data_IF_216300934858
#
_entry.id   IF_216300934858
#
_cell.length_a   1.000
_cell.length_b   1.000
_cell.length_c   1.000
_cell.angle_alpha   90.00
_cell.angle_beta   90.00
_cell.angle_gamma   90.00
#
_symmetry.space_group_name_H-M   'P 1'
#
loop_
_entity.id
_entity.type
_entity.pdbx_description
1 polymer ?
#
# COMPACT_ATOMS: atom_id res chain seq x y z
N UNK A 1 -40.60 -34.09 -48.71
CA UNK A 1 -40.59 -32.36 -48.34
C UNK A 1 -38.97 -32.22 -48.09
N UNK A 2 -38.71 -31.49 -49.02
CA UNK A 2 -37.10 -31.23 -48.98
C UNK A 2 -36.97 -30.26 -47.77
N UNK A 3 -35.87 -30.80 -46.45
CA UNK A 3 -35.72 -29.98 -45.76
C UNK A 3 -34.29 -29.14 -46.02
N UNK A 4 -33.99 -28.05 -45.31
CA UNK A 4 -32.53 -27.87 -45.43
C UNK A 4 -32.24 -27.00 -43.92
N UNK A 5 -31.29 -27.22 -43.69
CA UNK A 5 -30.67 -27.15 -41.71
C UNK A 5 -29.47 -26.38 -41.97
N UNK A 6 -29.35 -25.28 -41.17
CA UNK A 6 -28.20 -24.77 -40.62
C UNK A 6 -27.89 -25.05 -39.16
N UNK A 7 -26.16 -24.38 -39.30
CA UNK A 7 -26.19 -24.66 -37.69
C UNK A 7 -25.61 -23.26 -37.32
N UNK A 8 -25.89 -22.83 -35.79
CA UNK A 8 -25.52 -22.14 -35.86
C UNK A 8 -24.07 -21.61 -34.79
N UNK A 9 -23.48 -21.70 -34.79
CA UNK A 9 -22.01 -21.47 -33.97
C UNK A 9 -22.08 -20.55 -33.27
N UNK A 10 -20.85 -21.03 -31.85
CA UNK A 10 -20.68 -20.31 -30.55
C UNK A 10 -19.71 -19.12 -31.18
N UNK A 11 -19.96 -18.16 -30.00
CA UNK A 11 -19.31 -16.61 -30.83
C UNK A 11 -18.22 -17.01 -29.23
N UNK A 12 -16.86 -16.65 -29.40
CA UNK A 12 -16.21 -16.71 -28.06
C UNK A 12 -17.12 -15.48 -27.15
N UNK A 13 -15.97 -15.75 -25.63
CA UNK A 13 -16.43 -14.15 -24.77
C UNK A 13 -15.86 -13.25 -24.73
N UNK A 14 -15.83 -11.83 -24.54
CA UNK A 14 -15.24 -10.93 -24.65
C UNK A 14 -14.86 -10.13 -23.17
N UNK A 15 -13.75 -9.68 -22.73
CA UNK A 15 -13.42 -8.99 -21.39
C UNK A 15 -13.38 -7.65 -22.19
N UNK A 16 -14.12 -6.52 -21.71
CA UNK A 16 -13.63 -4.91 -22.44
C UNK A 16 -12.79 -3.91 -21.47
N UNK A 17 -12.75 -4.50 -20.35
CA UNK A 17 -12.02 -4.09 -19.46
C UNK A 17 -11.74 -5.20 -18.26
N UNK A 18 -10.15 -4.75 -17.47
CA UNK A 18 -9.82 -5.81 -16.25
C UNK A 18 -8.56 -4.53 -15.38
N UNK A 19 -9.19 -4.73 -14.17
CA UNK A 19 -8.64 -3.80 -13.28
C UNK A 19 -7.75 -4.35 -12.18
N UNK A 20 -6.36 -3.94 -11.83
CA UNK A 20 -6.27 -4.87 -9.94
C UNK A 20 -6.63 -3.87 -9.26
N UNK A 21 -7.23 -4.41 -8.11
CA UNK A 21 -7.41 -3.31 -6.96
C UNK A 21 -7.22 -4.16 -5.25
N UNK A 22 -6.49 -3.15 -4.94
CA UNK A 22 -6.57 -1.42 -5.03
C UNK A 22 -5.86 -0.92 -6.04
N UNK A 23 -6.04 0.24 -6.82
CA UNK A 23 -5.55 0.61 -8.17
C UNK A 23 -4.18 1.23 -7.41
N UNK A 24 -3.80 1.47 -6.16
CA UNK A 24 -2.47 1.94 -5.76
C UNK A 24 -2.07 1.54 -5.19
N UNK A 25 -1.95 -0.42 -5.16
CA UNK A 25 -1.69 -1.06 -3.71
C UNK A 25 -0.52 -0.73 -3.11
N UNK A 26 -0.54 -1.20 -1.47
CA UNK A 26 0.59 -0.96 -1.18
C UNK A 26 1.44 -2.58 -0.30
N UNK A 27 2.07 -2.29 0.24
CA UNK A 27 2.75 -4.22 0.40
C UNK A 27 2.09 -5.28 1.45
N UNK A 28 1.03 -4.56 2.06
CA UNK A 28 0.38 -5.44 2.70
C UNK A 28 -0.96 -5.11 2.30
N UNK A 29 -1.51 -4.93 0.77
CA UNK A 29 -2.89 -5.29 0.50
C UNK A 29 -2.88 -6.67 -0.48
N UNK A 30 -3.90 -7.45 -0.43
CA UNK A 30 -4.10 -8.61 -1.06
C UNK A 30 -4.77 -7.96 -2.39
N UNK A 31 -4.58 -8.32 -3.63
CA UNK A 31 -4.73 -7.80 -4.57
C UNK A 31 -5.48 -8.42 -5.69
N UNK A 32 -6.95 -7.59 -6.08
CA UNK A 32 -8.08 -8.57 -6.67
C UNK A 32 -7.85 -8.33 -7.69
N UNK A 33 -7.84 -8.94 -9.30
CA UNK A 33 -8.10 -9.26 -10.60
C UNK A 33 -9.69 -8.91 -10.93
N UNK A 34 -10.00 -7.58 -11.52
CA UNK A 34 -11.81 -7.77 -11.87
C UNK A 34 -11.85 -7.28 -12.85
N UNK A 35 -12.25 -8.36 -13.91
CA UNK A 35 -12.61 -8.29 -15.59
C UNK A 35 -14.03 -7.21 -15.30
N UNK A 36 -14.30 -6.50 -16.02
CA UNK A 36 -15.62 -6.05 -15.99
C UNK A 36 -15.95 -5.71 -17.72
N UNK A 37 -16.91 -4.83 -18.21
CA UNK A 37 -17.72 -5.16 -19.39
C UNK A 37 -17.58 -6.35 -20.11
N UNK A 38 -18.12 -7.39 -19.34
CA UNK A 38 -18.31 -8.92 -19.96
C UNK A 38 -19.05 -8.95 -20.84
N UNK A 39 -18.97 -9.49 -22.54
CA UNK A 39 -19.39 -9.64 -23.09
C UNK A 39 -19.65 -11.17 -23.66
N UNK A 40 -20.82 -12.09 -24.07
CA UNK A 40 -21.29 -12.73 -24.80
C UNK A 40 -22.33 -13.01 -25.14
N UNK A 41 -22.16 -12.86 -26.89
CA UNK A 41 -23.55 -12.95 -27.48
C UNK A 41 -24.27 -13.76 -27.77
N UNK A 42 -24.16 -15.19 -27.17
CA UNK A 42 -24.99 -16.43 -27.06
C UNK A 42 -25.39 -16.06 -25.64
N UNK A 43 -25.20 -15.82 -25.20
CA UNK A 43 -25.43 -15.34 -23.38
C UNK A 43 -25.37 -16.47 -22.50
N UNK A 44 -24.02 -16.88 -22.84
CA UNK A 44 -23.13 -18.44 -21.77
C UNK A 44 -22.63 -17.98 -20.41
N UNK A 45 -23.05 -18.79 -19.82
CA UNK A 45 -22.38 -18.56 -18.60
C UNK A 45 -20.93 -18.48 -18.72
N UNK A 46 -20.22 -17.32 -18.63
CA UNK A 46 -18.61 -17.07 -18.24
C UNK A 46 -18.00 -17.49 -16.98
N UNK A 47 -16.78 -18.15 -16.83
CA UNK A 47 -15.77 -18.34 -15.95
C UNK A 47 -14.70 -17.71 -16.72
N UNK A 48 -13.90 -17.17 -15.64
CA UNK A 48 -12.10 -17.25 -15.55
C UNK A 48 -11.52 -17.84 -15.05
N UNK A 49 -10.21 -18.03 -15.95
CA UNK A 49 -8.81 -18.43 -15.60
C UNK A 49 -7.74 -17.17 -15.14
N UNK A 50 -6.90 -17.13 -13.83
CA UNK A 50 -5.99 -16.30 -13.78
C UNK A 50 -5.15 -16.89 -13.84
N UNK A 51 -4.10 -15.67 -13.71
CA UNK A 51 -2.52 -15.97 -14.06
C UNK A 51 -1.88 -14.85 -13.66
N UNK A 52 -1.15 -14.94 -12.31
CA UNK A 52 -0.31 -13.70 -11.59
C UNK A 52 1.18 -13.85 -11.90
N UNK A 53 1.35 -13.17 -12.13
CA UNK A 53 2.95 -12.35 -12.10
C UNK A 53 3.56 -11.33 -11.21
N UNK A 54 4.81 -11.61 -10.63
CA UNK A 54 5.77 -10.45 -9.76
C UNK A 54 6.87 -10.52 -10.39
N UNK A 55 6.98 -9.20 -10.82
CA UNK A 55 8.24 -8.88 -11.84
C UNK A 55 8.85 -10.06 -12.62
N UNK A 56 7.49 -10.00 -13.68
CA UNK A 56 7.46 -11.01 -14.86
C UNK A 56 7.80 -12.56 -14.52
N UNK A 57 8.02 -12.75 -13.24
CA UNK A 57 7.65 -14.53 -12.53
C UNK A 57 6.43 -15.10 -12.25
N UNK A 58 6.04 -15.86 -12.87
CA UNK A 58 4.71 -16.34 -12.78
C UNK A 58 4.52 -17.19 -11.54
N UNK A 59 3.44 -16.80 -10.83
CA UNK A 59 3.15 -17.10 -9.20
C UNK A 59 1.80 -18.35 -9.33
N UNK A 60 2.06 -19.09 -8.47
CA UNK A 60 1.00 -20.22 -8.54
C UNK A 60 -0.51 -20.16 -8.04
N UNK A 61 -0.42 -18.84 -7.60
CA UNK A 61 -2.05 -18.06 -7.21
C UNK A 61 -2.77 -18.44 -9.03
N UNK A 62 -4.40 -19.33 -8.65
CA UNK A 62 -4.72 -19.05 -9.85
C UNK A 62 -6.38 -18.59 -9.44
N UNK A 63 -6.27 -17.86 -8.52
CA UNK A 63 -7.58 -17.71 -8.19
C UNK A 63 -7.46 -15.91 -8.65
N UNK A 64 -9.01 -14.91 -8.56
CA UNK A 64 -8.68 -13.95 -8.99
C UNK A 64 -8.55 -13.01 -7.98
N UNK A 65 -7.59 -13.26 -6.47
CA UNK A 65 -6.77 -12.90 -5.61
C UNK A 65 -5.22 -12.85 -5.52
N UNK A 66 -4.39 -12.41 -5.31
CA UNK A 66 -2.81 -12.31 -4.95
C UNK A 66 -2.63 -12.02 -3.93
N UNK A 67 -2.35 -12.96 -2.69
CA UNK A 67 -2.12 -12.59 -1.09
C UNK A 67 -0.80 -11.77 -0.83
N UNK A 68 -1.08 -11.04 -0.22
CA UNK A 68 0.54 -10.11 0.09
C UNK A 68 1.00 -11.13 1.00
N UNK A 69 2.44 -10.92 1.66
CA UNK A 69 3.42 -9.23 1.21
C UNK A 69 3.82 -9.65 -0.17
N UNK A 70 4.27 -8.29 -0.41
CA UNK A 70 4.45 -7.81 -1.24
C UNK A 70 6.09 -6.51 -0.74
N UNK A 71 6.93 -6.38 -2.08
CA UNK A 71 8.03 -5.46 -1.75
C UNK A 71 7.36 -4.03 -2.42
N UNK A 72 8.19 -3.32 -2.14
CA UNK A 72 7.58 -1.93 -2.77
C UNK A 72 8.60 -1.53 -4.10
N UNK A 73 7.63 -1.20 -5.49
CA UNK A 73 8.40 -1.43 -6.32
C UNK A 73 7.63 -2.69 -6.99
N UNK A 74 7.74 -3.47 -6.56
CA UNK A 74 7.00 -4.91 -7.17
C UNK A 74 6.12 -4.39 -8.47
N UNK A 75 6.30 -4.94 -9.40
CA UNK A 75 5.36 -5.02 -10.76
C UNK A 75 4.51 -6.63 -10.62
N UNK A 76 3.04 -5.70 -10.09
CA UNK A 76 2.49 -6.97 -10.70
C UNK A 76 1.28 -6.88 -11.78
N UNK A 77 1.22 -8.03 -12.32
CA UNK A 77 0.43 -8.29 -13.58
C UNK A 77 -0.62 -9.29 -13.26
N UNK A 78 -2.00 -9.28 -13.36
CA UNK A 78 -3.19 -10.50 -13.68
C UNK A 78 -3.50 -10.34 -14.94
N UNK A 79 -3.44 -11.59 -15.40
CA UNK A 79 -4.05 -11.94 -16.41
C UNK A 79 -5.45 -12.80 -16.17
N UNK A 80 -6.40 -12.35 -17.05
CA UNK A 80 -7.78 -13.51 -16.72
C UNK A 80 -8.00 -13.60 -18.22
N UNK A 81 -8.40 -15.19 -18.55
CA UNK A 81 -8.86 -15.74 -19.45
C UNK A 81 -10.41 -16.23 -19.36
N UNK A 82 -11.32 -15.41 -19.88
CA UNK A 82 -12.76 -16.11 -20.32
C UNK A 82 -12.82 -17.35 -20.75
N UNK A 83 -13.62 -18.24 -20.76
CA UNK A 83 -14.56 -19.35 -20.74
C UNK A 83 -15.93 -19.29 -20.99
N UNK A 84 -16.38 -19.84 -21.98
CA UNK A 84 -18.40 -19.59 -22.07
C UNK A 84 -18.69 -21.19 -22.01
N UNK A 85 -17.67 -21.76 -21.46
CA UNK A 85 -18.26 -23.60 -21.32
C UNK A 85 -17.83 -24.14 -23.06
N UNK A 86 -17.69 -23.33 -23.80
CA UNK A 86 -17.56 -23.75 -25.00
C UNK A 86 -16.32 -23.73 -26.07
N UNK A 87 -15.90 -21.93 -25.94
CA UNK A 87 -14.74 -21.65 -26.31
C UNK A 87 -14.01 -20.63 -24.90
N UNK A 88 -12.77 -20.55 -25.31
CA UNK A 88 -11.93 -19.67 -24.52
C UNK A 88 -11.83 -18.07 -25.45
N UNK A 89 -12.11 -17.11 -24.44
CA UNK A 89 -11.97 -15.77 -25.13
C UNK A 89 -10.68 -15.39 -25.34
N UNK A 90 -10.31 -14.14 -25.71
CA UNK A 90 -8.86 -13.54 -25.61
C UNK A 90 -8.64 -13.30 -24.27
N UNK A 91 -7.32 -13.33 -23.96
CA UNK A 91 -6.33 -12.92 -22.79
C UNK A 91 -6.38 -11.18 -22.79
N UNK A 92 -6.86 -11.30 -21.11
CA UNK A 92 -6.81 -9.98 -21.04
C UNK A 92 -5.44 -9.13 -19.84
N UNK A 93 -4.91 -8.05 -19.56
CA UNK A 93 -4.20 -8.28 -18.70
C UNK A 93 -4.46 -6.78 -18.09
N UNK A 94 -4.29 -6.71 -16.63
CA UNK A 94 -3.88 -5.36 -15.72
C UNK A 94 -2.70 -5.93 -15.02
N UNK A 95 -2.02 -4.57 -15.22
CA UNK A 95 -0.76 -4.01 -14.03
C UNK A 95 -1.25 -3.08 -12.84
N UNK A 96 -0.53 -3.46 -11.50
CA UNK A 96 -0.09 -2.51 -10.59
C UNK A 96 1.28 -2.06 -9.98
N UNK A 97 1.59 -1.30 -9.90
CA UNK A 97 3.10 -1.35 -8.77
C UNK A 97 2.62 -1.13 -7.65
N UNK A 98 3.41 -1.91 -6.65
CA UNK A 98 3.01 -1.74 -5.33
C UNK A 98 3.86 -0.10 -4.70
N UNK A 99 3.32 0.36 -4.22
CA UNK A 99 3.90 1.97 -3.71
C UNK A 99 4.13 2.10 -2.65
N UNK A 100 5.38 2.77 -1.88
CA UNK A 100 5.67 3.22 -0.72
C UNK A 100 4.94 3.37 0.21
N UNK A 101 4.76 3.12 1.42
CA UNK A 101 4.08 4.12 2.29
C UNK A 101 5.02 4.85 3.34
N UNK A 102 4.29 5.89 4.04
CA UNK A 102 4.86 7.24 4.75
C UNK A 102 5.30 6.19 6.18
N UNK A 103 6.39 6.42 7.10
CA UNK A 103 6.44 5.93 8.15
C UNK A 103 5.52 6.55 9.08
N UNK A 104 5.23 6.52 10.19
CA UNK A 104 4.58 6.72 11.33
C UNK A 104 5.14 7.06 12.90
N UNK A 105 5.22 7.75 13.41
CA UNK A 105 5.29 8.21 14.82
C UNK A 105 4.57 7.63 15.76
N UNK A 106 5.19 6.07 16.27
CA UNK A 106 4.00 5.50 17.12
C UNK A 106 3.79 5.96 18.61
N UNK A 107 5.16 6.61 19.00
CA UNK A 107 4.97 7.29 20.61
C UNK A 107 5.95 8.60 20.50
N UNK A 108 5.52 9.55 21.14
CA UNK A 108 6.89 10.26 21.37
C UNK A 108 6.70 11.07 23.39
N UNK A 109 7.75 10.99 23.60
CA UNK A 109 7.72 11.08 25.18
C UNK A 109 9.16 12.15 25.36
N UNK A 110 8.87 12.78 26.40
CA UNK A 110 10.36 13.66 26.92
C UNK A 110 10.69 12.38 28.32
N UNK A 111 11.78 12.33 28.71
CA UNK A 111 12.79 11.71 29.83
C UNK A 111 13.60 12.77 29.90
N UNK A 112 13.88 12.90 31.39
CA UNK A 112 12.78 12.61 32.06
C UNK A 112 11.50 13.95 32.52
N UNK A 113 10.43 13.34 32.95
CA UNK A 113 9.21 14.16 32.37
C UNK A 113 9.00 14.57 33.68
N UNK A 114 9.56 14.63 34.50
CA UNK A 114 9.26 15.59 35.96
C UNK A 114 10.66 15.72 36.97
N UNK A 115 11.01 16.57 37.76
CA UNK A 115 12.17 16.70 38.61
C UNK A 115 13.05 17.53 37.45
N UNK A 116 12.43 18.05 36.56
CA UNK A 116 13.52 18.95 35.80
C UNK A 116 13.76 20.15 36.24
N UNK A 117 15.47 20.41 36.05
CA UNK A 117 15.58 21.63 36.10
C UNK A 117 16.47 22.76 35.51
N UNK A 118 16.77 23.89 35.19
CA UNK A 118 17.26 24.72 33.92
C UNK A 118 18.78 24.28 33.85
N UNK A 119 19.25 23.44 34.50
CA UNK A 119 20.27 22.63 34.23
C UNK A 119 20.39 20.80 33.78
N UNK A 120 18.67 20.26 33.69
CA UNK A 120 18.97 19.01 33.53
C UNK A 120 18.86 18.80 31.60
N UNK A 121 19.55 17.47 31.21
CA UNK A 121 19.11 17.31 30.30
C UNK A 121 18.08 16.43 30.21
N UNK A 122 17.22 16.80 28.96
CA UNK A 122 16.33 16.04 28.52
C UNK A 122 15.97 15.53 27.41
N UNK A 123 15.28 14.47 27.27
CA UNK A 123 15.61 13.50 26.06
C UNK A 123 14.07 13.59 25.24
N UNK A 124 14.17 13.44 24.14
CA UNK A 124 13.09 13.11 22.98
C UNK A 124 12.64 11.55 22.77
N UNK A 125 12.38 10.86 23.20
CA UNK A 125 12.02 9.36 23.00
C UNK A 125 11.13 9.33 22.63
N UNK A 126 11.29 8.45 21.04
CA UNK A 126 10.24 8.69 19.84
C UNK A 126 10.59 7.22 19.34
N UNK A 127 9.80 6.79 19.33
CA UNK A 127 9.67 5.25 18.59
C UNK A 127 8.62 5.20 17.42
N UNK A 128 9.01 4.98 15.75
CA UNK A 128 8.13 4.69 14.37
C UNK A 128 8.10 3.79 14.22
N UNK A 129 7.06 3.53 13.36
CA UNK A 129 7.10 2.36 12.75
C UNK A 129 6.87 2.87 11.18
N UNK A 130 7.15 1.61 10.23
CA UNK A 130 6.65 1.65 9.04
C UNK A 130 6.08 0.23 8.03
N UNK A 131 4.93 0.35 7.50
CA UNK A 131 4.64 -0.79 7.38
C UNK A 131 5.58 -1.56 5.78
N UNK A 132 6.43 -0.96 5.47
CA UNK A 132 7.62 -1.58 4.36
C UNK A 132 8.76 -1.97 4.96
N UNK A 133 8.99 -1.80 6.12
CA UNK A 133 9.89 -2.38 7.04
C UNK A 133 11.07 -1.19 6.61
N UNK A 134 10.68 0.55 6.50
CA UNK A 134 12.07 1.13 6.43
C UNK A 134 12.67 1.07 7.96
N UNK A 135 13.71 2.73 7.27
CA UNK A 135 14.14 2.98 8.81
C UNK A 135 13.89 4.18 9.04
N UNK A 136 12.85 4.81 9.33
CA UNK A 136 12.50 6.19 9.25
C UNK A 136 13.85 7.05 9.92
N UNK A 137 14.33 8.38 9.35
CA UNK A 137 15.54 9.48 9.86
C UNK A 137 14.02 10.17 10.35
N UNK A 138 14.68 10.46 11.82
CA UNK A 138 13.85 10.88 12.85
C UNK A 138 14.91 12.46 12.91
N UNK A 139 13.94 13.60 12.47
CA UNK A 139 14.62 15.11 12.67
C UNK A 139 13.74 15.83 13.93
N UNK A 140 14.48 16.24 14.99
CA UNK A 140 13.97 16.93 16.24
C UNK A 140 13.73 18.31 16.28
N UNK A 141 13.20 19.19 16.64
CA UNK A 141 13.09 20.52 17.62
C UNK A 141 12.68 20.83 18.90
N UNK A 142 13.37 21.52 19.27
CA UNK A 142 12.77 21.95 20.75
C UNK A 142 12.70 23.25 20.89
N UNK A 143 11.05 23.53 21.13
CA UNK A 143 10.24 24.71 21.64
C UNK A 143 10.22 25.36 22.79
N UNK A 144 10.73 26.61 23.49
CA UNK A 144 9.56 27.32 24.46
C UNK A 144 8.62 27.79 23.84
N UNK A 145 7.64 27.88 24.90
CA UNK A 145 5.88 27.98 24.36
C UNK A 145 6.20 29.62 23.38
N UNK A 146 6.92 30.46 23.73
CA UNK A 146 7.37 31.47 22.78
C UNK A 146 7.56 31.72 21.68
N UNK A 147 7.73 30.35 20.87
CA UNK A 147 8.40 29.00 19.64
C UNK A 147 9.88 30.03 19.82
N UNK A 148 10.89 30.36 20.49
CA UNK A 148 12.43 30.10 20.62
C UNK A 148 12.85 28.48 20.75
N UNK A 149 13.55 28.50 19.31
CA UNK A 149 14.18 27.12 19.40
C UNK A 149 15.47 27.31 20.52
N UNK A 150 15.40 26.01 21.00
CA UNK A 150 16.58 25.50 22.09
C UNK A 150 17.79 24.58 21.58
N UNK A 151 17.14 23.79 20.72
CA UNK A 151 18.14 22.75 19.86
C UNK A 151 17.47 21.72 19.00
N UNK A 152 18.07 21.09 17.66
CA UNK A 152 17.59 20.30 16.58
C UNK A 152 17.69 18.68 16.97
N UNK A 153 18.76 18.44 18.49
CA UNK A 153 18.86 17.06 18.93
C UNK A 153 18.12 16.27 19.43
N UNK A 154 18.23 15.36 19.37
CA UNK A 154 17.12 14.13 20.16
C UNK A 154 17.39 14.22 21.79
N UNK A 155 18.56 14.94 22.49
CA UNK A 155 18.88 15.24 23.90
C UNK A 155 19.01 16.87 23.52
N UNK A 156 18.66 17.60 24.86
CA UNK A 156 18.51 18.59 24.71
C UNK A 156 19.04 18.86 26.11
N UNK A 157 20.05 19.72 26.31
CA UNK A 157 21.05 20.60 27.83
C UNK A 157 20.10 21.38 27.90
N UNK A 158 19.34 21.90 28.89
CA UNK A 158 18.73 22.71 29.42
C UNK A 158 20.02 23.68 29.84
N UNK A 159 19.53 25.28 29.85
CA UNK A 159 20.49 26.13 30.24
C UNK A 159 20.00 27.25 30.38
N UNK A 160 20.40 27.74 31.94
CA UNK A 160 20.06 29.16 32.66
C UNK A 160 20.03 29.91 32.44
N UNK A 161 20.81 30.63 31.27
CA UNK A 161 20.51 31.41 30.25
C UNK A 161 19.49 31.55 29.36
N UNK A 162 18.74 30.77 29.07
CA UNK A 162 17.97 30.60 27.93
C UNK A 162 16.42 29.87 28.35
N UNK A 163 16.66 28.82 29.70
CA UNK A 163 15.45 28.48 29.98
C UNK A 163 14.83 28.68 31.47
N UNK A 164 13.92 29.43 31.96
CA UNK A 164 13.86 29.92 33.35
C UNK A 164 12.60 29.20 33.87
N UNK A 165 12.36 29.46 35.36
CA UNK A 165 11.76 28.34 36.10
C UNK A 165 9.97 29.03 35.31
N UNK A 166 9.98 27.76 35.57
CA UNK A 166 7.82 27.91 35.04
C UNK A 166 7.76 27.84 33.17
N UNK A 167 8.71 27.92 32.32
CA UNK A 167 9.12 27.86 31.37
C UNK A 167 8.22 25.65 31.02
N UNK A 168 7.45 26.44 29.51
CA UNK A 168 7.51 24.84 29.14
C UNK A 168 8.08 25.03 28.03
N UNK A 169 8.87 23.55 28.10
CA UNK A 169 9.71 23.04 26.99
C UNK A 169 8.80 22.14 26.19
N UNK A 170 8.92 22.11 24.73
CA UNK A 170 7.66 21.36 24.04
C UNK A 170 9.25 20.20 23.39
N UNK A 171 9.16 19.46 22.93
CA UNK A 171 9.88 18.49 21.58
C UNK A 171 8.86 18.08 20.58
N UNK A 172 9.62 18.45 19.25
CA UNK A 172 8.62 18.27 17.95
C UNK A 172 9.51 16.81 17.21
N UNK A 173 9.03 16.18 16.62
CA UNK A 173 9.95 15.36 16.31
C UNK A 173 9.38 14.85 14.46
#
# INVERSE_FOLDING_TARGET
>A
QDRISITIENTEPIIGNIEIIPNTPISQDDLVCTPSDIQDINLDVITFSYTWFVNDVEQSETTDTLNSPFSVNDVIRCQALPNDGFDDGSIVEATATIINTLPTIDTIAINPSSNVFVDSIVNCDVTTSDIDGDVPVITYEWLKEDGTILGTDASLQLNPVTVFRDDVVTCIA
#
